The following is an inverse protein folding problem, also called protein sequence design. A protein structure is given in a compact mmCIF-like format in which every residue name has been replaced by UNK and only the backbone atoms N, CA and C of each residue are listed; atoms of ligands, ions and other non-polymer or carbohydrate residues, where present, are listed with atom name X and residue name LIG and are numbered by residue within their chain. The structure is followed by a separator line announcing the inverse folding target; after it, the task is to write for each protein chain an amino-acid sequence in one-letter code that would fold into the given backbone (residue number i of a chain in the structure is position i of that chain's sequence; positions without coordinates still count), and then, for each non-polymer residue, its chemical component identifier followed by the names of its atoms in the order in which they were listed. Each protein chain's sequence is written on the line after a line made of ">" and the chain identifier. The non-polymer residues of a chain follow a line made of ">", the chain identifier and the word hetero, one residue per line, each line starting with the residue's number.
data_IF_072572536082
#
_entry.id   IF_072572536082
#
_cell.length_a   1.000
_cell.length_b   1.000
_cell.length_c   1.000
_cell.angle_alpha   90.00
_cell.angle_beta   90.00
_cell.angle_gamma   90.00
#
_symmetry.space_group_name_H-M   'P 1'
#
loop_
_entity.id
_entity.type
_entity.pdbx_description
1 polymer ?
#
# COMPACT_ATOMS: atom_id res chain seq x y z
N UNK A 1 -6.49 -24.73 -6.65
CA UNK A 1 -5.23 -24.17 -7.12
C UNK A 1 -5.80 -22.35 -6.74
N UNK A 2 -5.19 -21.85 -6.03
CA UNK A 2 -5.83 -20.39 -5.66
C UNK A 2 -5.88 -19.63 -6.90
N UNK A 3 -6.78 -18.86 -7.74
CA UNK A 3 -6.93 -18.02 -8.67
C UNK A 3 -6.15 -16.56 -8.13
N UNK A 4 -4.96 -16.79 -8.62
CA UNK A 4 -4.09 -15.08 -8.10
C UNK A 4 -4.24 -14.25 -9.54
N UNK A 5 -4.35 -13.33 -9.18
CA UNK A 5 -4.26 -12.14 -10.17
C UNK A 5 -3.31 -11.14 -9.76
N UNK A 6 -2.48 -10.72 -10.84
CA UNK A 6 -1.49 -9.86 -10.51
C UNK A 6 -2.06 -8.52 -11.42
N UNK A 7 -1.69 -7.36 -10.80
CA UNK A 7 -1.73 -6.09 -11.92
C UNK A 7 -0.38 -5.70 -11.69
N UNK A 8 0.57 -4.86 -12.30
CA UNK A 8 1.28 -3.67 -12.67
C UNK A 8 1.07 -2.39 -13.03
N UNK A 9 1.39 -1.33 -12.20
CA UNK A 9 0.86 -0.26 -12.57
C UNK A 9 2.35 0.40 -12.94
N UNK A 10 2.37 1.23 -14.24
CA UNK A 10 3.40 2.12 -14.73
C UNK A 10 3.04 3.72 -14.94
N UNK A 11 3.84 4.59 -14.40
CA UNK A 11 3.62 5.72 -14.25
C UNK A 11 3.12 6.01 -15.71
N UNK A 12 2.62 7.31 -15.91
CA UNK A 12 1.90 7.66 -17.15
C UNK A 12 2.75 8.99 -17.27
N UNK A 13 3.29 9.79 -16.29
CA UNK A 13 4.42 10.73 -16.56
C UNK A 13 5.85 10.35 -15.80
N UNK A 14 6.47 11.13 -16.72
CA UNK A 14 8.00 10.44 -16.75
C UNK A 14 8.69 11.63 -15.30
N UNK A 15 7.96 12.31 -14.71
CA UNK A 15 8.32 12.94 -13.50
C UNK A 15 7.67 12.29 -12.69
N UNK A 16 8.35 10.86 -11.87
CA UNK A 16 7.86 10.32 -10.85
C UNK A 16 8.87 9.41 -9.99
N UNK A 17 8.34 9.11 -8.68
CA UNK A 17 9.85 8.31 -8.44
C UNK A 17 9.35 7.13 -7.97
N UNK A 18 8.80 6.55 -8.80
CA UNK A 18 8.28 5.08 -8.90
C UNK A 18 8.91 4.60 -10.60
N UNK A 19 9.38 3.34 -10.56
CA UNK A 19 9.49 2.77 -11.61
C UNK A 19 8.21 1.88 -12.01
N UNK A 20 7.65 1.08 -11.14
CA UNK A 20 6.69 -0.19 -11.00
C UNK A 20 5.54 0.11 -9.95
N UNK A 21 4.90 -0.43 -9.77
CA UNK A 21 4.00 -1.25 -8.31
C UNK A 21 3.43 -2.41 -8.79
N UNK A 22 3.68 -3.38 -8.61
CA UNK A 22 2.74 -4.75 -8.43
C UNK A 22 1.65 -5.08 -7.15
N UNK A 23 0.68 -5.40 -7.67
CA UNK A 23 -0.48 -5.69 -6.47
C UNK A 23 -0.71 -6.98 -7.02
N UNK A 24 -0.99 -8.48 -5.92
CA UNK A 24 -1.27 -9.64 -6.06
C UNK A 24 -2.87 -9.82 -4.99
N UNK A 25 -3.90 -9.81 -5.80
CA UNK A 25 -4.75 -10.58 -5.36
C UNK A 25 -4.98 -11.83 -5.11
N UNK A 26 -5.73 -12.73 -4.19
CA UNK A 26 -6.21 -14.34 -4.41
C UNK A 26 -7.29 -13.78 -3.44
N UNK A 27 -8.32 -14.84 -4.04
CA UNK A 27 -10.18 -14.93 -4.04
C UNK A 27 -10.55 -13.66 -3.98
N UNK A 28 -10.11 -12.68 -4.50
CA UNK A 28 -10.54 -11.15 -4.66
C UNK A 28 -10.28 -9.97 -3.39
N UNK A 29 -9.42 -10.64 -2.59
CA UNK A 29 -8.54 -10.11 -1.71
C UNK A 29 -6.88 -10.02 -2.08
N UNK A 30 -6.53 -8.92 -1.17
CA UNK A 30 -5.27 -8.33 -1.79
C UNK A 30 -3.88 -9.29 -0.57
N UNK A 31 -3.40 -9.84 -1.13
CA UNK A 31 -1.85 -10.55 -0.68
C UNK A 31 -0.54 -10.10 -0.54
N UNK A 32 -0.19 -9.30 -1.67
CA UNK A 32 1.02 -8.73 -1.70
C UNK A 32 1.00 -7.20 -2.75
N UNK A 33 1.86 -6.26 -1.97
CA UNK A 33 2.37 -5.28 -3.05
C UNK A 33 3.80 -5.15 -3.62
N UNK A 34 4.64 -4.74 -4.29
CA UNK A 34 6.00 -4.44 -4.54
C UNK A 34 6.11 -3.02 -5.21
N UNK A 35 6.92 -2.53 -4.91
CA UNK A 35 6.96 -0.89 -5.30
C UNK A 35 8.62 -0.78 -5.37
N UNK A 36 8.74 -0.85 -6.78
CA UNK A 36 10.11 -0.32 -7.69
C UNK A 36 10.39 0.76 -7.46
N UNK A 37 11.49 1.66 -6.91
CA UNK A 37 11.28 3.31 -7.31
C UNK A 37 12.43 3.40 -8.19
N UNK A 38 12.58 4.97 -8.96
CA UNK A 38 13.35 5.53 -9.95
C UNK A 38 14.93 4.89 -10.03
N UNK A 39 15.37 5.20 -9.28
CA UNK A 39 16.89 4.72 -8.75
C UNK A 39 16.62 3.18 -8.74
N UNK A 40 15.73 2.13 -8.53
CA UNK A 40 15.83 0.41 -8.71
C UNK A 40 15.57 0.25 -6.92
N UNK A 41 15.81 0.91 -6.30
CA UNK A 41 14.90 0.46 -4.58
C UNK A 41 13.44 -0.56 -4.22
N UNK A 42 13.92 -1.13 -4.19
CA UNK A 42 12.59 -2.61 -3.68
C UNK A 42 12.46 -2.60 -2.67
N UNK A 43 11.05 -2.57 -2.63
CA UNK A 43 9.96 -2.26 -1.41
C UNK A 43 9.00 -3.56 -1.63
N UNK A 44 8.94 -4.82 -0.81
CA UNK A 44 7.73 -5.73 -0.64
C UNK A 44 7.08 -5.57 0.42
N UNK A 45 5.68 -6.14 0.41
CA UNK A 45 4.69 -5.91 1.36
C UNK A 45 3.97 -7.00 1.41
N UNK A 46 3.99 -7.65 2.36
CA UNK A 46 2.85 -8.93 2.23
C UNK A 46 1.93 -8.40 3.11
N UNK A 47 0.50 -8.77 2.46
CA UNK A 47 -0.33 -8.71 3.90
C UNK A 47 -1.09 -10.23 4.44
N UNK A 48 -1.34 -9.99 5.47
CA UNK A 48 -1.95 -11.28 6.28
C UNK A 48 -2.81 -10.75 7.57
N UNK A 49 -3.77 -11.63 7.61
CA UNK A 49 -4.99 -11.36 8.72
C UNK A 49 -5.94 -10.78 7.91
N UNK A 50 -6.10 -10.31 6.36
CA UNK A 50 -6.65 -9.72 5.74
C UNK A 50 -8.41 -9.39 6.17
N UNK A 51 -9.30 -8.42 6.31
CA UNK A 51 -10.64 -8.57 7.08
C UNK A 51 -11.48 -7.70 5.82
N UNK A 52 -11.67 -8.21 4.35
CA UNK A 52 -12.88 -7.19 3.62
C UNK A 52 -13.98 -7.12 4.67
N UNK A 53 -14.90 -5.80 4.17
CA UNK A 53 -15.91 -5.38 4.26
C UNK A 53 -15.87 -5.41 6.00
N UNK A 54 -15.44 -5.11 6.80
CA UNK A 54 -15.80 -5.18 8.65
C UNK A 54 -16.10 -3.52 8.41
N UNK A 55 -16.84 -3.35 9.69
CA UNK A 55 -16.91 -2.08 10.09
C UNK A 55 -15.46 -1.77 11.10
N UNK A 56 -15.37 -0.72 10.47
CA UNK A 56 -14.05 -0.41 11.37
C UNK A 56 -14.63 0.92 11.79
N UNK A 57 -14.14 1.33 13.30
CA UNK A 57 -14.82 2.89 14.20
C UNK A 57 -13.84 3.98 13.37
N UNK A 58 -14.83 4.93 13.00
CA UNK A 58 -14.47 6.16 12.60
C UNK A 58 -12.83 6.72 13.77
N UNK A 59 -13.01 6.73 14.67
CA UNK A 59 -12.37 6.97 16.15
C UNK A 59 -11.05 6.13 15.62
N UNK A 60 -10.65 5.22 14.91
CA UNK A 60 -9.23 4.74 14.24
C UNK A 60 -8.53 5.11 13.12
N UNK A 61 -9.18 6.51 12.77
CA UNK A 61 -9.07 7.04 11.77
C UNK A 61 -8.44 8.66 12.37
N UNK A 62 -8.84 8.51 13.64
CA UNK A 62 -8.32 10.03 14.08
C UNK A 62 -7.00 9.43 14.66
N UNK A 63 -5.73 10.88 14.96
CA UNK A 63 -4.86 10.29 14.98
C UNK A 63 -4.95 11.46 16.34
N UNK A 64 -4.51 11.20 17.82
CA UNK A 64 -4.59 12.12 18.88
C UNK A 64 -3.09 12.72 18.79
N UNK A 65 -2.72 13.86 18.55
CA UNK A 65 -1.18 14.15 18.41
C UNK A 65 -1.14 14.17 19.99
N UNK A 66 -0.03 13.16 20.89
CA UNK A 66 0.79 12.92 21.47
C UNK A 66 1.67 14.78 22.00
N UNK A 67 1.27 14.78 23.18
CA UNK A 67 1.31 16.39 24.18
C UNK A 67 3.07 16.45 23.92
N UNK A 68 3.72 17.26 23.08
CA UNK A 68 4.67 18.09 23.11
C UNK A 68 5.35 17.59 21.88
N UNK A 69 5.09 16.82 21.24
CA UNK A 69 5.07 16.21 19.82
C UNK A 69 5.14 17.66 18.82
N UNK A 70 6.28 17.50 18.15
CA UNK A 70 6.39 18.80 16.63
C UNK A 70 5.60 18.07 15.72
N UNK A 71 5.34 18.66 15.17
CA UNK A 71 3.97 19.34 13.97
C UNK A 71 4.46 19.55 13.10
N UNK A 72 5.28 18.82 11.53
CA UNK A 72 5.57 19.57 10.56
C UNK A 72 4.88 19.18 8.92
N UNK A 73 4.45 20.05 8.28
CA UNK A 73 4.01 19.95 6.99
C UNK A 73 5.19 19.79 5.82
N UNK A 74 4.89 19.14 5.08
CA UNK A 74 5.37 19.08 3.54
C UNK A 74 4.96 19.38 2.64
#
# INVERSE_FOLDING_TARGET
>A
TSNVIEFTLKPKSKDTLFDTLSLSFGNGVINNMRLVDSVGQRTDILFSGVKANQPVPASKFKFDIPKGADVIQE
#
